data_IF_236913178854
#
_entry.id   IF_236913178854
#
_cell.length_a   1.000
_cell.length_b   1.000
_cell.length_c   1.000
_cell.angle_alpha   90.00
_cell.angle_beta   90.00
_cell.angle_gamma   90.00
#
_symmetry.space_group_name_H-M   'P 1'
#
loop_
_entity.id
_entity.type
_entity.pdbx_description
1 polymer ?
#
# COMPACT_ATOMS: atom_id res chain seq x y z
N UNK A 1 8.61 4.04 -19.10
CA UNK A 1 9.38 2.85 -18.57
C UNK A 1 7.61 2.52 -17.71
N UNK A 2 7.25 1.21 -17.90
CA UNK A 2 6.21 1.27 -17.45
C UNK A 2 5.92 1.11 -15.38
N UNK A 3 5.18 0.42 -14.39
CA UNK A 3 4.76 1.10 -13.71
C UNK A 3 4.16 -0.40 -13.52
N UNK A 4 4.52 -1.56 -12.69
CA UNK A 4 3.61 -3.02 -12.50
C UNK A 4 2.63 -2.66 -11.22
N UNK A 5 1.75 -3.26 -11.21
CA UNK A 5 0.53 -3.42 -10.38
C UNK A 5 0.48 -4.65 -10.41
N UNK A 6 0.16 -5.28 -8.65
CA UNK A 6 0.25 -6.54 -8.33
C UNK A 6 -0.52 -6.75 -7.15
N UNK A 7 -1.64 -7.63 -6.74
CA UNK A 7 -2.36 -7.85 -6.11
C UNK A 7 -2.37 -8.77 -4.77
N UNK A 8 -1.39 -9.10 -5.04
CA UNK A 8 -0.48 -10.08 -4.01
C UNK A 8 0.92 -10.33 -4.15
N UNK A 9 1.33 -9.64 -2.56
CA UNK A 9 2.75 -9.92 -2.64
C UNK A 9 3.38 -11.01 -2.29
N UNK A 10 3.24 -12.34 -2.41
CA UNK A 10 3.66 -13.19 -2.53
C UNK A 10 4.71 -13.54 -3.92
N UNK A 11 3.68 -12.75 -4.96
CA UNK A 11 4.65 -12.19 -6.66
C UNK A 11 5.41 -11.84 -6.16
N UNK A 12 6.29 -11.09 -5.49
CA UNK A 12 7.45 -10.59 -5.43
C UNK A 12 8.63 -11.48 -4.36
N UNK A 13 9.66 -11.74 -4.83
CA UNK A 13 10.81 -12.13 -3.32
C UNK A 13 10.73 -11.73 -2.31
N UNK A 14 10.61 -11.99 -1.10
CA UNK A 14 10.84 -11.11 0.24
C UNK A 14 12.44 -10.78 0.35
N UNK A 15 13.29 -10.69 -0.41
CA UNK A 15 14.46 -10.53 -0.32
C UNK A 15 14.55 -8.90 -1.11
N UNK A 16 13.93 -8.51 -2.44
CA UNK A 16 14.15 -8.10 -3.42
C UNK A 16 13.08 -6.60 -2.61
N UNK A 17 12.13 -7.35 -1.94
CA UNK A 17 10.91 -5.95 -1.48
C UNK A 17 11.89 -5.41 -0.08
N UNK A 18 12.19 -6.20 1.05
CA UNK A 18 12.55 -6.05 1.82
C UNK A 18 14.51 -5.39 1.75
N UNK A 19 15.18 -5.66 0.54
CA UNK A 19 16.20 -4.22 0.60
C UNK A 19 15.56 -3.26 0.00
N UNK A 20 14.34 -2.57 -0.78
CA UNK A 20 14.19 -1.22 -0.26
C UNK A 20 13.26 -0.43 0.71
N UNK A 21 13.37 -1.48 1.93
CA UNK A 21 12.66 -1.30 3.20
C UNK A 21 13.46 -0.69 4.22
N UNK A 22 13.57 0.89 4.48
CA UNK A 22 14.06 1.34 5.58
C UNK A 22 14.00 0.32 6.91
N UNK A 23 15.62 0.25 7.43
CA UNK A 23 15.97 -0.66 8.33
C UNK A 23 15.11 -0.52 9.35
N UNK A 24 14.39 0.49 9.78
CA UNK A 24 13.88 0.41 11.35
C UNK A 24 11.84 0.84 10.97
N UNK A 25 11.51 -0.16 9.77
CA UNK A 25 10.03 -0.25 9.16
C UNK A 25 9.79 -1.38 9.46
N UNK A 26 9.84 -2.26 10.55
CA UNK A 26 9.30 -3.60 10.78
C UNK A 26 7.78 -4.09 9.69
N UNK A 27 6.75 -2.97 9.98
CA UNK A 27 5.57 -2.76 9.37
C UNK A 27 5.48 -2.69 7.93
N UNK A 28 6.99 -2.43 7.00
CA UNK A 28 6.87 -2.47 5.32
C UNK A 28 7.40 -3.38 4.94
N UNK A 29 7.91 -4.89 5.84
CA UNK A 29 8.46 -6.00 5.90
C UNK A 29 7.65 -6.55 5.24
N UNK A 30 7.88 -7.74 3.89
CA UNK A 30 7.35 -8.09 3.27
C UNK A 30 6.67 -9.35 4.08
N UNK A 31 6.97 -9.83 5.16
CA UNK A 31 6.40 -10.86 5.97
C UNK A 31 5.21 -10.28 6.55
N UNK A 32 5.31 -9.09 7.08
CA UNK A 32 4.34 -8.27 7.93
C UNK A 32 3.03 -8.11 6.70
N UNK A 33 3.17 -7.48 5.43
CA UNK A 33 2.34 -7.04 4.70
C UNK A 33 2.00 -8.46 3.61
N UNK A 34 2.39 -9.31 3.65
CA UNK A 34 2.14 -10.74 3.50
C UNK A 34 0.82 -11.55 4.19
N UNK A 35 1.45 -11.64 5.24
CA UNK A 35 0.59 -11.93 6.41
C UNK A 35 -0.65 -11.38 6.36
N UNK A 36 -1.16 -10.09 6.07
CA UNK A 36 -2.18 -8.96 6.37
C UNK A 36 -2.83 -9.87 5.09
N UNK A 37 -2.44 -10.24 3.87
CA UNK A 37 -3.03 -10.34 2.81
C UNK A 37 -3.07 -12.40 2.98
N UNK A 38 -2.27 -13.42 3.28
CA UNK A 38 -2.68 -14.58 3.72
C UNK A 38 -4.02 -14.86 4.69
N UNK A 39 -3.96 -13.97 6.01
CA UNK A 39 -4.71 -14.05 6.52
C UNK A 39 -5.91 -13.68 6.56
N UNK A 40 -6.60 -12.57 5.22
CA UNK A 40 -7.67 -12.24 4.45
C UNK A 40 -7.89 -11.40 5.78
N UNK A 41 -7.07 -10.88 6.50
CA UNK A 41 -6.91 -9.58 6.77
C UNK A 41 -7.65 -8.48 5.83
N UNK A 42 -6.65 -8.39 4.44
CA UNK A 42 -7.23 -7.61 3.84
C UNK A 42 -7.98 -8.43 2.60
N UNK A 43 -8.34 -7.92 1.72
CA UNK A 43 -9.37 -8.54 0.59
C UNK A 43 -11.35 -7.59 0.85
N UNK A 44 -11.74 -8.43 0.09
CA UNK A 44 -13.76 -7.54 -0.22
C UNK A 44 -14.15 -6.93 0.73
N UNK A 45 -13.93 -7.60 2.35
CA UNK A 45 -14.53 -7.71 3.76
C UNK A 45 -14.11 -6.72 3.84
N UNK A 46 -12.58 -5.90 4.30
CA UNK A 46 -12.18 -5.61 4.62
C UNK A 46 -12.21 -3.51 3.81
N UNK A 47 -12.43 -3.86 3.07
CA UNK A 47 -12.52 -2.40 1.84
C UNK A 47 -11.24 -2.61 1.58
N UNK A 48 -10.19 -2.93 2.14
CA UNK A 48 -8.93 -2.91 1.44
C UNK A 48 -8.50 -4.37 0.33
N UNK A 49 -7.70 -3.48 -0.58
CA UNK A 49 -7.05 -4.51 -1.79
C UNK A 49 -6.32 -4.19 -2.36
N UNK A 50 -5.39 -5.00 -1.80
CA UNK A 50 -3.92 -4.82 -2.46
C UNK A 50 -3.89 -4.51 -3.72
N UNK A 51 -3.29 -3.24 -3.93
CA UNK A 51 -2.66 -3.15 -5.55
C UNK A 51 -1.29 -2.61 -5.31
N UNK A 52 -0.05 -3.48 -5.26
CA UNK A 52 1.14 -2.65 -4.85
C UNK A 52 1.76 -2.02 -5.67
N UNK A 53 2.21 -1.03 -5.71
CA UNK A 53 3.40 -0.26 -7.40
C UNK A 53 4.45 -0.80 -7.01
N UNK A 54 4.92 -1.04 -8.43
CA UNK A 54 6.47 -1.94 -8.16
C UNK A 54 6.86 -1.38 -9.55
N UNK A 55 8.15 -0.67 -9.51
CA UNK A 55 9.41 0.08 -10.28
C UNK A 55 10.33 -1.30 -10.77
N UNK A 56 10.32 -1.63 -11.94
CA UNK A 56 11.68 -2.57 -12.06
C UNK A 56 12.62 -1.65 -13.28
N UNK A 57 14.04 -2.23 -13.13
CA UNK A 57 15.10 -1.79 -14.39
C UNK A 57 15.59 -2.79 -14.22
N UNK A 58 15.74 -3.28 -15.25
CA UNK A 58 17.01 -4.73 -15.68
C UNK A 58 16.75 -5.75 -14.56
N UNK A 59 15.35 -6.01 -14.97
CA UNK A 59 14.66 -6.97 -13.73
C UNK A 59 15.18 -6.84 -12.26
N UNK A 60 15.92 -6.15 -11.63
CA UNK A 60 15.56 -5.64 -10.40
C UNK A 60 14.56 -4.20 -10.07
N UNK A 61 13.92 -5.03 -9.15
CA UNK A 61 12.92 -3.86 -7.82
C UNK A 61 13.64 -2.54 -7.36
N UNK A 62 13.54 -1.69 -8.18
CA UNK A 62 13.93 -0.46 -7.84
C UNK A 62 13.53 0.20 -6.90
N UNK A 63 12.03 0.16 -6.93
CA UNK A 63 11.32 0.83 -6.10
C UNK A 63 9.80 -0.08 -6.01
N UNK A 64 8.73 0.84 -4.82
CA UNK A 64 8.10 0.04 -4.53
C UNK A 64 6.50 0.94 -3.64
N UNK A 65 5.48 0.92 -4.29
CA UNK A 65 4.84 0.94 -2.92
C UNK A 65 3.66 0.09 -2.32
N UNK A 66 3.56 0.21 -1.04
CA UNK A 66 2.76 -0.57 -0.10
C UNK A 66 1.25 0.35 -0.39
N UNK A 67 0.46 -0.08 -1.34
CA UNK A 67 -0.75 0.06 -1.72
C UNK A 67 -2.01 -0.45 -1.93
N UNK A 68 -2.92 0.07 -1.75
CA UNK A 68 -4.53 -0.34 -1.79
C UNK A 68 -5.45 0.56 -2.25
N UNK A 69 -6.35 -0.19 -3.13
CA UNK A 69 -7.52 0.34 -2.95
C UNK A 69 -8.44 -0.01 -2.08
N UNK A 70 -9.36 1.56 -1.98
CA UNK A 70 -10.22 1.34 -0.95
C UNK A 70 -11.54 2.24 -1.04
N UNK A 71 -12.79 1.61 -0.91
CA UNK A 71 -14.01 1.79 -1.26
C UNK A 71 -14.53 2.89 -0.06
N UNK A 72 -14.16 2.71 1.05
CA UNK A 72 -14.35 3.38 2.28
C UNK A 72 -13.07 3.65 3.46
N UNK A 73 -13.33 4.64 4.28
CA UNK A 73 -12.22 4.92 5.32
C UNK A 73 -12.14 4.22 6.26
N UNK A 74 -13.06 3.86 6.47
CA UNK A 74 -12.75 2.38 7.67
C UNK A 74 -11.60 1.82 8.08
N UNK A 75 -11.24 1.43 9.19
CA UNK A 75 -9.23 0.72 8.87
C UNK A 75 -8.42 2.00 8.66
N UNK A 76 -8.54 2.54 8.64
CA UNK A 76 -7.69 4.07 8.53
C UNK A 76 -7.61 4.61 9.40
N UNK A 77 -6.51 4.92 9.74
CA UNK A 77 -5.88 5.94 10.82
C UNK A 77 -5.67 7.35 10.90
N UNK A 78 -6.14 7.44 9.24
CA UNK A 78 -6.45 9.13 9.03
C UNK A 78 -8.09 8.78 9.03
N UNK A 79 -8.96 9.56 9.57
CA UNK A 79 -10.11 9.49 9.26
C UNK A 79 -10.01 10.41 8.58
N UNK A 80 -10.39 10.56 6.97
CA UNK A 80 -10.54 11.78 6.02
C UNK A 80 -11.92 11.50 5.53
N UNK A 81 -13.27 11.27 6.64
CA UNK A 81 -14.60 11.07 6.10
C UNK A 81 -15.27 12.76 6.00
N UNK A 82 -14.49 13.85 6.45
CA UNK A 82 -14.85 15.19 6.48
C UNK A 82 -14.69 15.47 4.57
N UNK A 83 -13.08 14.68 4.11
CA UNK A 83 -12.76 14.93 2.65
C UNK A 83 -14.14 14.40 2.33
N UNK A 84 -14.08 12.99 2.32
CA UNK A 84 -15.19 12.21 1.56
C UNK A 84 -16.64 12.96 1.33
N UNK A 85 -17.60 13.33 2.97
CA UNK A 85 -18.48 14.14 2.14
C UNK A 85 -18.09 15.36 2.08
N UNK A 86 -17.03 16.13 1.60
CA UNK A 86 -16.88 17.47 1.11
C UNK A 86 -16.78 16.90 -0.35
N UNK A 87 -16.35 16.38 -1.21
CA UNK A 87 -16.17 15.54 -2.40
C UNK A 87 -17.72 14.74 -3.07
N UNK A 88 -18.23 14.11 -1.95
CA UNK A 88 -20.05 13.78 -2.02
C UNK A 88 -20.70 15.39 -2.08
N UNK A 89 -20.52 16.33 -1.50
CA UNK A 89 -21.36 17.22 -1.63
C UNK A 89 -21.12 17.87 -2.93
N UNK A 90 -19.47 17.96 -3.14
CA UNK A 90 -19.56 18.78 -4.78
C UNK A 90 -19.59 17.91 -5.77
N UNK A 91 -19.88 16.70 -5.69
CA UNK A 91 -19.92 15.47 -6.80
C UNK A 91 -18.87 14.64 -7.12
N UNK A 92 -17.82 15.09 -6.72
CA UNK A 92 -16.30 14.48 -6.72
C UNK A 92 -16.74 13.22 -6.46
N UNK A 93 -16.00 12.30 -7.31
CA UNK A 93 -15.59 10.72 -7.25
C UNK A 93 -14.45 10.73 -6.35
N UNK A 94 -14.74 10.36 -5.26
CA UNK A 94 -13.79 10.54 -3.90
C UNK A 94 -13.71 8.67 -3.87
N UNK A 95 -14.35 8.01 -4.21
CA UNK A 95 -13.98 6.45 -3.91
C UNK A 95 -14.08 5.99 -5.51
N UNK A 96 -13.63 4.77 -5.74
CA UNK A 96 -12.46 4.35 -4.56
C UNK A 96 -11.41 4.99 -4.68
N UNK A 97 -10.40 5.23 -4.20
CA UNK A 97 -9.31 5.84 -3.75
C UNK A 97 -8.26 4.66 -3.65
N UNK A 98 -7.22 5.25 -3.94
CA UNK A 98 -5.76 4.51 -4.06
C UNK A 98 -5.28 5.12 -2.99
N UNK A 99 -4.25 4.03 -1.78
CA UNK A 99 -4.24 4.57 -0.70
C UNK A 99 -2.96 4.03 -0.37
N UNK A 100 -1.76 4.66 0.04
CA UNK A 100 -0.26 4.31 0.02
C UNK A 100 0.00 3.98 1.28
N UNK A 101 -0.23 3.36 2.71
CA UNK A 101 0.16 3.20 4.01
C UNK A 101 0.16 1.78 4.73
N UNK A 102 0.30 1.83 6.05
CA UNK A 102 0.61 0.59 6.36
C UNK A 102 -0.83 0.24 6.92
N UNK A 103 -1.79 -0.80 6.62
CA UNK A 103 -3.21 -1.28 6.75
C UNK A 103 -3.34 -1.43 8.66
N UNK A 104 -4.15 -1.08 8.70
CA UNK A 104 -4.60 -1.62 10.63
C UNK A 104 -3.71 -0.79 11.64
N UNK A 105 -3.12 0.30 10.99
CA UNK A 105 -2.14 0.97 11.85
C UNK A 105 -1.89 2.04 11.44
N UNK A 106 -1.11 2.71 12.89
CA UNK A 106 -0.99 4.04 12.79
C UNK A 106 0.56 5.11 12.37
N UNK A 107 1.15 3.60 12.17
CA UNK A 107 2.50 3.47 11.59
C UNK A 107 2.60 4.35 10.73
N UNK A 108 3.77 5.63 11.20
CA UNK A 108 4.05 6.87 10.48
C UNK A 108 5.59 6.27 9.12
N UNK A 109 6.17 7.47 8.88
CA UNK A 109 7.25 7.14 7.49
C UNK A 109 6.67 6.77 6.86
N UNK A 110 7.99 7.37 5.83
CA UNK A 110 7.98 6.86 3.92
C UNK A 110 7.18 5.62 3.60
N UNK A 111 6.39 5.67 2.45
CA UNK A 111 5.90 4.69 1.63
C UNK A 111 6.05 4.77 0.53
N UNK A 112 7.18 5.36 0.06
CA UNK A 112 7.98 5.64 -1.02
C UNK A 112 9.12 4.51 -0.92
N UNK A 113 9.33 3.33 -1.33
CA UNK A 113 10.17 2.48 -0.59
C UNK A 113 10.84 2.15 -2.03
N UNK A 114 12.28 2.98 -1.89
CA UNK A 114 13.51 2.69 -3.07
C UNK A 114 14.67 2.52 -2.75
N UNK A 115 15.95 1.69 -3.74
CA UNK A 115 16.73 1.50 -3.39
C UNK A 115 17.83 2.75 -3.03
N UNK A 116 17.30 3.90 -3.54
CA UNK A 116 17.72 5.26 -3.37
C UNK A 116 17.03 5.86 -2.73
N UNK A 117 17.41 5.78 -1.43
CA UNK A 117 16.75 7.14 -0.62
C UNK A 117 16.86 8.71 -0.73
N UNK A 118 15.69 9.32 -1.13
CA UNK A 118 16.16 10.78 -1.19
C UNK A 118 16.43 11.33 0.03
#
# INVERSE_FOLDING_TARGET
MPVHVIDNLNTVAPAQWDALVPGNQPFLRHAFLSSLEDSGSLGPRSGWRAEHVLHYENDQLVAALPAYRKWHSYGEYVFDHGWADACRRAGIAYYPKLLVAVPFSPVGGSRILSATPE
#
